data_IF_333100182003
#
_entry.id   IF_333100182003
#
_cell.length_a   1.000
_cell.length_b   1.000
_cell.length_c   1.000
_cell.angle_alpha   90.00
_cell.angle_beta   90.00
_cell.angle_gamma   90.00
#
_symmetry.space_group_name_H-M   'P 1'
#
loop_
_entity.id
_entity.type
_entity.pdbx_description
1 polymer ?
#
# COMPACT_ATOMS: atom_id res chain seq x y z
N UNK A 1 21.40 8.89 -10.97
CA UNK A 1 21.98 7.53 -11.32
C UNK A 1 20.74 6.20 -11.85
N UNK A 2 20.35 5.89 -12.50
CA UNK A 2 19.65 5.14 -13.15
C UNK A 2 19.83 3.35 -12.38
N UNK A 3 18.50 3.29 -11.62
CA UNK A 3 18.33 1.49 -11.80
C UNK A 3 18.61 0.52 -12.92
N UNK A 4 19.75 0.69 -13.92
CA UNK A 4 19.89 -0.10 -14.45
C UNK A 4 20.70 -1.45 -14.24
N UNK A 5 20.63 -2.39 -14.57
CA UNK A 5 21.30 -3.71 -14.00
C UNK A 5 21.25 -4.68 -15.44
N UNK A 6 22.24 -5.22 -15.54
CA UNK A 6 22.40 -6.61 -16.07
C UNK A 6 22.67 -8.03 -15.99
N UNK A 7 22.66 -7.88 -14.14
CA UNK A 7 22.58 -8.91 -13.65
C UNK A 7 21.81 -8.89 -11.84
N UNK A 8 21.15 -9.95 -11.37
CA UNK A 8 20.51 -10.05 -10.22
C UNK A 8 21.46 -9.40 -9.24
N UNK A 9 23.00 -9.77 -9.27
CA UNK A 9 23.75 -8.97 -8.12
C UNK A 9 24.20 -7.78 -7.93
N UNK A 10 23.79 -7.16 -9.00
CA UNK A 10 24.03 -5.33 -9.53
C UNK A 10 22.33 -5.07 -8.15
N UNK A 11 21.58 -5.40 -7.82
CA UNK A 11 20.54 -5.13 -7.85
C UNK A 11 20.33 -5.70 -6.13
N UNK A 12 19.83 -4.48 -5.05
CA UNK A 12 20.29 -4.63 -3.25
C UNK A 12 19.61 -6.08 -3.40
N UNK A 13 18.41 -6.51 -3.82
CA UNK A 13 17.55 -7.53 -3.84
C UNK A 13 17.56 -8.91 -4.72
N UNK A 14 18.68 -8.76 -5.66
CA UNK A 14 18.69 -9.79 -6.60
C UNK A 14 17.64 -10.00 -8.03
N UNK A 15 17.16 -9.06 -8.13
CA UNK A 15 16.04 -9.08 -9.38
C UNK A 15 16.65 -7.99 -10.24
N UNK A 16 17.07 -8.57 -11.29
CA UNK A 16 17.43 -6.94 -12.60
C UNK A 16 16.22 -8.15 -13.62
N UNK A 17 15.26 -7.63 -13.66
CA UNK A 17 14.08 -7.41 -14.84
C UNK A 17 13.91 -6.02 -15.82
N UNK A 18 13.72 -6.31 -17.16
CA UNK A 18 14.25 -5.91 -17.72
C UNK A 18 14.92 -4.39 -17.94
N UNK A 19 16.35 -4.81 -17.59
CA UNK A 19 17.26 -3.79 -17.44
C UNK A 19 17.24 -2.97 -16.09
N UNK A 20 16.09 -3.29 -15.23
CA UNK A 20 15.71 -2.64 -14.19
C UNK A 20 16.17 -3.05 -12.66
N UNK A 21 16.65 -2.93 -12.04
CA UNK A 21 16.30 -3.54 -10.18
C UNK A 21 15.06 -3.33 -10.02
N UNK A 22 14.10 -4.53 -10.21
CA UNK A 22 13.15 -4.51 -9.46
C UNK A 22 13.09 -5.10 -8.05
N UNK A 23 12.00 -4.96 -7.45
CA UNK A 23 11.63 -5.25 -5.88
C UNK A 23 10.11 -5.49 -5.90
N UNK A 24 10.17 -6.73 -5.54
CA UNK A 24 8.57 -7.12 -4.94
C UNK A 24 8.52 -6.34 -3.58
N UNK A 25 7.35 -5.80 -3.42
CA UNK A 25 6.68 -5.76 -1.82
C UNK A 25 5.73 -7.19 -1.33
N UNK A 26 6.44 -7.78 -0.72
CA UNK A 26 6.19 -9.42 -0.51
C UNK A 26 5.55 -9.81 0.71
N UNK A 27 4.11 -10.78 1.31
CA UNK A 27 4.00 -10.82 2.48
C UNK A 27 4.71 -13.02 2.65
N UNK A 28 5.01 -12.83 4.00
CA UNK A 28 4.98 -14.50 3.92
C UNK A 28 3.84 -15.07 3.47
N UNK A 29 4.34 -16.26 2.92
CA UNK A 29 3.05 -17.56 2.97
C UNK A 29 1.51 -17.38 4.34
N UNK A 30 1.92 -17.55 5.39
CA UNK A 30 1.65 -17.96 6.41
C UNK A 30 0.20 -16.33 6.68
N UNK A 31 0.74 -15.12 6.20
CA UNK A 31 0.06 -14.15 6.52
C UNK A 31 -1.73 -14.52 5.83
N UNK A 32 -2.41 -14.07 6.90
CA UNK A 32 -3.61 -14.18 6.66
C UNK A 32 -4.36 -12.25 6.01
N UNK A 33 -5.19 -12.93 4.87
CA UNK A 33 -5.92 -11.89 4.06
C UNK A 33 -7.07 -12.26 4.33
N UNK A 34 -7.84 -11.00 4.41
CA UNK A 34 -9.35 -10.73 4.50
C UNK A 34 -9.97 -10.86 3.68
N UNK A 35 -11.21 -12.37 3.58
CA UNK A 35 -11.87 -12.19 2.49
C UNK A 35 -12.99 -11.22 2.37
N UNK A 36 -13.86 -11.03 1.04
CA UNK A 36 -15.21 -10.21 1.41
C UNK A 36 -16.10 -10.21 2.17
N UNK A 37 -15.93 -12.13 2.03
CA UNK A 37 -17.27 -12.60 3.18
C UNK A 37 -17.33 -12.73 4.29
N UNK A 38 -16.27 -12.03 4.76
CA UNK A 38 -15.40 -11.49 6.32
C UNK A 38 -14.52 -13.24 6.73
N UNK A 39 -14.25 -14.02 5.98
CA UNK A 39 -13.48 -15.07 6.61
C UNK A 39 -12.43 -14.80 5.99
N UNK A 40 -11.03 -15.62 6.93
CA UNK A 40 -9.53 -14.81 6.34
C UNK A 40 -8.82 -16.55 5.74
N UNK A 41 -8.21 -16.13 4.92
CA UNK A 41 -7.32 -17.32 4.35
C UNK A 41 -5.94 -16.83 4.39
N UNK A 42 -5.03 -18.10 4.53
CA UNK A 42 -3.45 -17.89 4.49
C UNK A 42 -3.29 -17.11 2.77
N UNK A 43 -2.35 -16.23 2.47
CA UNK A 43 -2.10 -15.51 1.27
C UNK A 43 -1.06 -16.70 0.61
N UNK A 44 -0.45 -17.68 0.67
CA UNK A 44 -0.70 -18.67 -0.39
C UNK A 44 -1.54 -19.37 -1.04
N UNK A 45 -2.41 -19.96 -0.52
CA UNK A 45 -4.04 -19.92 -0.73
C UNK A 45 -4.75 -19.36 -1.68
N UNK A 46 -4.24 -17.69 -2.47
CA UNK A 46 -5.05 -16.44 -3.07
C UNK A 46 -5.37 -17.14 -4.06
N UNK A 47 -6.16 -16.93 -4.89
CA UNK A 47 -6.33 -17.21 -6.28
C UNK A 47 -6.68 -15.89 -7.02
N UNK A 48 -6.45 -15.36 -8.35
CA UNK A 48 -7.08 -15.17 -9.69
C UNK A 48 -8.30 -14.96 -9.49
N UNK A 49 -9.40 -13.71 -9.37
CA UNK A 49 -10.84 -13.46 -9.32
C UNK A 49 -11.16 -13.76 -7.51
N UNK A 50 -10.57 -13.85 -6.68
CA UNK A 50 -10.86 -14.22 -5.46
C UNK A 50 -11.53 -12.86 -4.91
N UNK A 51 -11.82 -11.85 -3.96
CA UNK A 51 -12.77 -10.89 -4.06
C UNK A 51 -11.81 -10.58 -2.35
N UNK A 52 -11.17 -9.49 -2.18
CA UNK A 52 -10.91 -9.10 -0.44
C UNK A 52 -11.09 -8.02 -0.28
N UNK A 53 -11.18 -7.84 1.05
CA UNK A 53 -11.73 -6.50 1.68
C UNK A 53 -10.12 -5.65 1.63
N UNK A 54 -10.42 -4.03 0.92
CA UNK A 54 -9.50 -3.29 0.96
C UNK A 54 -10.13 -1.92 1.73
N UNK A 55 -9.52 -1.07 1.03
CA UNK A 55 -9.80 0.53 2.35
C UNK A 55 -11.22 0.84 2.26
N UNK A 56 -11.91 1.42 2.87
CA UNK A 56 -13.73 1.86 2.99
C UNK A 56 -14.26 0.53 2.68
N UNK A 57 -13.62 -0.47 2.76
CA UNK A 57 -14.66 -1.75 2.39
C UNK A 57 -15.10 -1.62 1.13
N UNK A 58 -13.99 -1.43 0.70
CA UNK A 58 -14.02 -2.03 -1.33
C UNK A 58 -13.83 -3.22 -1.47
N UNK A 59 -14.04 -3.43 -2.14
CA UNK A 59 -14.05 -5.27 -2.50
C UNK A 59 -12.91 -5.58 -3.99
N UNK A 60 -11.94 -5.59 -3.75
CA UNK A 60 -10.53 -5.49 -4.36
C UNK A 60 -10.34 -7.33 -4.96
N UNK A 61 -10.64 -7.42 -5.87
CA UNK A 61 -10.46 -8.55 -7.18
C UNK A 61 -9.07 -8.86 -7.18
N UNK A 62 -8.49 -9.96 -7.23
CA UNK A 62 -7.17 -10.43 -7.54
C UNK A 62 -7.13 -10.55 -8.61
N UNK A 63 -6.48 -9.50 -9.41
CA UNK A 63 -5.98 -10.11 -10.27
C UNK A 63 -4.49 -11.07 -10.84
N UNK A 64 -3.61 -11.01 -10.23
CA UNK A 64 -2.67 -11.92 -9.96
C UNK A 64 -1.85 -11.97 -8.87
N UNK A 65 -1.22 -13.49 -8.70
CA UNK A 65 -0.16 -14.00 -7.69
C UNK A 65 0.92 -13.92 -8.16
N UNK A 66 1.58 -13.11 -7.68
CA UNK A 66 3.38 -13.13 -7.77
C UNK A 66 4.02 -13.78 -6.51
N UNK A 67 4.87 -14.69 -7.03
CA UNK A 67 6.06 -14.99 -6.10
C UNK A 67 7.36 -15.00 -6.02
N UNK A 68 8.01 -14.51 -4.45
CA UNK A 68 9.48 -14.37 -4.86
C UNK A 68 10.20 -15.38 -3.60
N UNK A 69 11.44 -15.05 -3.60
CA UNK A 69 12.18 -15.62 -2.98
C UNK A 69 12.37 -14.66 -1.75
N UNK A 70 12.52 -15.10 -0.33
CA UNK A 70 13.02 -13.96 0.87
C UNK A 70 14.44 -13.55 0.66
N UNK A 71 15.27 -14.35 0.01
CA UNK A 71 16.60 -13.87 -0.49
C UNK A 71 17.30 -13.41 1.27
N UNK A 72 18.37 -12.15 1.11
CA UNK A 72 18.48 -12.00 2.60
C UNK A 72 18.16 -10.66 3.54
N UNK A 73 16.50 -10.57 2.67
CA UNK A 73 15.83 -9.82 3.59
C UNK A 73 15.20 -10.14 4.75
N UNK A 74 15.13 -9.41 5.83
CA UNK A 74 14.54 -9.44 7.40
C UNK A 74 12.70 -10.07 6.56
N UNK A 75 12.23 -10.20 7.69
CA UNK A 75 10.49 -10.18 7.90
C UNK A 75 10.13 -9.11 9.49
N UNK A 76 9.53 -7.98 8.84
CA UNK A 76 8.84 -7.06 9.89
C UNK A 76 7.69 -7.98 10.54
N UNK A 77 7.29 -7.65 11.85
CA UNK A 77 5.90 -7.19 12.65
C UNK A 77 5.43 -6.73 13.61
N UNK A 78 4.40 -6.54 14.04
CA UNK A 78 3.69 -5.32 14.42
C UNK A 78 2.72 -5.71 15.97
N UNK A 79 2.88 -4.94 16.70
CA UNK A 79 2.54 -5.43 18.13
C UNK A 79 2.15 -6.39 18.57
N UNK A 80 3.43 -6.73 18.74
CA UNK A 80 3.51 -8.64 19.47
C UNK A 80 2.76 -9.61 18.31
N UNK A 81 2.86 -9.13 16.97
CA UNK A 81 2.14 -10.43 15.85
C UNK A 81 3.47 -10.91 15.40
N UNK A 82 3.21 -11.96 14.68
CA UNK A 82 4.27 -12.62 14.37
C UNK A 82 4.58 -12.03 12.94
N UNK A 83 6.15 -11.67 12.22
CA UNK A 83 6.51 -11.46 11.04
C UNK A 83 6.31 -12.08 10.12
N UNK A 84 5.64 -11.03 9.31
CA UNK A 84 4.40 -11.56 7.57
C UNK A 84 5.12 -10.26 6.42
N UNK A 85 6.71 -9.65 6.97
CA UNK A 85 6.32 -8.68 5.58
C UNK A 85 7.35 -8.05 5.60
N UNK A 86 8.13 -7.49 4.06
CA UNK A 86 9.11 -7.29 3.60
C UNK A 86 9.50 -5.76 4.32
N UNK A 87 10.64 -4.89 4.30
CA UNK A 87 11.12 -3.72 4.88
C UNK A 87 10.25 -2.88 4.01
N UNK A 88 10.14 -2.98 2.63
CA UNK A 88 9.97 -1.53 1.46
C UNK A 88 7.99 -2.12 1.25
N UNK A 89 7.83 -3.20 2.19
CA UNK A 89 6.02 -3.41 1.81
C UNK A 89 5.10 -2.13 2.06
N UNK A 90 4.42 -1.37 1.27
CA UNK A 90 3.64 -0.21 2.14
C UNK A 90 2.66 -0.48 2.50
N UNK A 91 2.56 0.29 3.60
CA UNK A 91 1.00 0.53 4.23
C UNK A 91 0.52 1.85 3.99
N UNK A 92 -0.85 1.69 3.94
CA UNK A 92 -1.55 2.93 3.69
C UNK A 92 -1.14 3.97 5.16
N UNK A 93 -0.97 5.53 4.96
CA UNK A 93 -0.80 6.07 5.94
C UNK A 93 -2.08 6.64 5.99
N UNK A 94 -3.06 6.72 7.62
CA UNK A 94 -4.23 6.90 7.75
C UNK A 94 -4.46 8.80 8.09
N UNK A 95 -2.87 9.40 8.04
CA UNK A 95 -2.82 10.90 8.07
C UNK A 95 -3.03 11.44 6.40
N UNK A 96 -2.71 10.57 5.89
CA UNK A 96 -2.44 10.98 3.71
C UNK A 96 -2.27 9.83 3.19
N UNK A 97 -3.56 9.98 2.35
CA UNK A 97 -3.39 8.58 1.21
C UNK A 97 -2.71 9.00 0.14
N UNK A 98 -2.04 9.95 -0.09
CA UNK A 98 -0.75 10.07 -1.05
C UNK A 98 0.72 9.62 -0.55
N UNK A 99 0.39 9.34 0.79
CA UNK A 99 1.45 9.13 1.74
C UNK A 99 1.48 7.79 2.02
N UNK A 100 2.87 6.59 1.86
CA UNK A 100 3.21 5.37 2.15
C UNK A 100 3.71 4.98 3.39
N UNK A 101 3.56 4.14 4.08
CA UNK A 101 4.56 3.75 4.95
C UNK A 101 4.98 2.55 5.06
N UNK A 102 6.73 2.51 5.09
CA UNK A 102 7.49 1.41 5.07
C UNK A 102 8.11 1.13 6.50
N UNK A 103 8.56 0.13 6.53
CA UNK A 103 9.98 -0.48 7.95
C UNK A 103 11.20 0.07 7.79
N UNK A 104 11.64 0.25 6.40
CA UNK A 104 12.76 0.84 6.21
C UNK A 104 12.86 1.31 4.94
N UNK A 105 13.41 2.51 5.20
CA UNK A 105 13.18 3.85 3.97
C UNK A 105 14.31 3.52 3.28
N UNK A 106 15.36 3.04 3.76
CA UNK A 106 16.59 2.79 2.79
C UNK A 106 16.55 1.69 1.77
N UNK A 107 15.56 0.66 2.13
CA UNK A 107 14.87 -0.43 1.21
C UNK A 107 14.15 0.24 0.52
N UNK A 108 13.27 0.84 0.73
CA UNK A 108 12.17 1.58 -0.21
C UNK A 108 12.67 2.42 -1.29
N UNK A 109 13.61 3.36 -0.84
CA UNK A 109 14.49 4.10 -1.83
C UNK A 109 15.60 3.53 -2.53
N UNK A 110 15.96 2.20 -2.44
CA UNK A 110 16.94 1.52 -3.06
C UNK A 110 15.59 0.83 -4.41
N UNK A 111 14.27 0.53 -4.35
CA UNK A 111 13.41 0.18 -4.84
C UNK A 111 12.91 0.83 -5.52
N UNK A 112 12.43 1.97 -4.91
CA UNK A 112 11.07 2.89 -5.22
C UNK A 112 11.63 4.45 -5.16
N UNK A 113 12.87 4.81 -5.71
CA UNK A 113 13.48 5.85 -5.41
C UNK A 113 12.49 7.15 -6.08
N UNK A 114 11.80 6.91 -6.69
CA UNK A 114 10.89 7.87 -7.69
C UNK A 114 9.75 8.34 -6.27
N UNK A 115 9.68 7.37 -5.03
CA UNK A 115 8.40 7.49 -4.36
C UNK A 115 8.76 7.82 -2.86
N UNK A 116 10.30 7.96 -2.36
CA UNK A 116 10.80 8.62 -1.08
C UNK A 116 10.10 10.09 -0.97
N UNK A 117 9.91 10.47 -1.52
CA UNK A 117 9.63 11.71 -0.80
C UNK A 117 7.90 12.28 -0.71
N UNK A 118 7.20 10.74 -0.63
CA UNK A 118 6.28 10.54 -0.30
C UNK A 118 6.06 9.07 0.26
N UNK A 119 7.23 8.87 1.34
CA UNK A 119 7.59 7.78 1.74
C UNK A 119 8.08 8.14 2.96
N UNK A 120 6.79 7.46 4.21
CA UNK A 120 7.52 7.72 5.48
C UNK A 120 8.20 6.38 6.31
N UNK A 121 9.27 6.74 7.68
CA UNK A 121 9.17 5.34 8.25
C UNK A 121 8.09 4.96 9.39
N UNK A 122 7.89 3.86 9.41
CA UNK A 122 6.76 2.83 10.45
C UNK A 122 7.85 3.15 11.58
N UNK A 123 7.30 3.91 13.15
CA UNK A 123 8.20 3.82 13.59
C UNK A 123 7.04 3.45 15.07
N UNK A 124 7.69 3.55 16.38
CA UNK A 124 6.98 3.34 17.22
C UNK A 124 6.38 4.59 17.87
N UNK A 125 4.38 4.40 17.87
CA UNK A 125 4.11 5.71 18.09
C UNK A 125 3.23 6.35 16.36
N UNK A 126 3.40 5.84 15.44
CA UNK A 126 2.81 5.61 14.11
C UNK A 126 1.30 5.18 14.19
N UNK A 127 0.60 5.45 13.17
CA UNK A 127 -0.48 5.19 13.13
C UNK A 127 -1.01 4.41 11.79
N UNK A 128 -1.80 3.30 12.00
CA UNK A 128 -2.11 2.15 11.11
C UNK A 128 -3.29 1.99 10.96
N UNK A 129 -4.45 1.92 9.84
CA UNK A 129 -5.47 1.07 9.57
C UNK A 129 -4.81 -0.27 10.39
N UNK A 130 -6.34 -0.74 10.78
CA UNK A 130 -6.36 -2.08 11.64
C UNK A 130 -7.55 -2.19 11.41
N UNK A 131 -7.86 -3.79 10.73
CA UNK A 131 -9.71 -4.37 10.96
C UNK A 131 -10.05 -4.37 11.83
N UNK A 132 -11.44 -4.23 12.71
CA UNK A 132 -12.15 -4.65 13.49
C UNK A 132 -13.37 -5.46 13.01
N UNK A 133 -13.15 -7.09 13.58
CA UNK A 133 -14.24 -7.98 13.17
C UNK A 133 -15.41 -8.05 13.92
N UNK A 134 -15.11 -6.62 14.65
CA UNK A 134 -16.81 -6.80 15.88
C UNK A 134 -17.85 -5.32 14.94
N UNK A 135 -17.11 -4.36 14.52
CA UNK A 135 -17.29 -3.55 13.52
C UNK A 135 -17.51 -3.65 11.95
N UNK A 136 -16.58 -4.66 11.53
CA UNK A 136 -16.13 -5.14 10.22
C UNK A 136 -16.43 -3.65 9.40
N UNK A 137 -15.41 -2.93 10.14
CA UNK A 137 -14.63 -1.38 9.82
C UNK A 137 -13.10 -1.51 9.55
N UNK A 138 -12.45 -0.75 9.41
CA UNK A 138 -11.39 -0.36 9.46
C UNK A 138 -10.97 0.76 10.50
N UNK A 139 -10.76 0.36 11.74
CA UNK A 139 -10.18 1.65 13.27
C UNK A 139 -8.65 1.65 12.84
N UNK A 140 -8.40 2.68 13.58
CA UNK A 140 -6.81 3.20 13.65
C UNK A 140 -6.36 2.35 14.72
N UNK A 141 -5.22 1.88 14.90
CA UNK A 141 -4.17 1.44 15.53
C UNK A 141 -2.95 2.34 16.09
N UNK A 142 -2.39 2.17 16.80
CA UNK A 142 -0.95 2.88 16.99
C UNK A 142 -0.08 1.64 16.90
N UNK A 143 0.79 1.65 16.77
CA UNK A 143 2.37 0.79 16.80
C UNK A 143 3.02 1.03 18.32
N UNK A 144 3.22 -0.05 18.63
CA UNK A 144 3.75 -0.47 20.12
C UNK A 144 4.93 -1.16 20.40
N UNK A 145 4.92 -2.35 19.03
CA UNK A 145 6.19 -2.55 18.78
C UNK A 145 6.31 -3.36 17.64
N UNK A 146 7.64 -3.05 17.80
CA UNK A 146 8.17 -3.68 15.71
C UNK A 146 9.05 -4.60 16.38
N UNK A 147 8.96 -5.59 15.60
CA UNK A 147 9.71 -7.03 15.83
C UNK A 147 10.21 -6.79 14.07
N UNK A 148 11.61 -7.65 13.73
CA UNK A 148 12.54 -7.57 13.38
C UNK A 148 13.31 -9.35 13.13
N UNK A 149 13.32 -9.77 12.24
CA UNK A 149 13.61 -11.28 11.92
C UNK A 149 14.36 -11.37 10.83
N UNK A 150 15.66 -12.22 11.01
CA UNK A 150 16.75 -13.13 9.69
C UNK A 150 16.48 -14.54 9.45
N UNK A 151 15.90 -15.13 10.77
CA UNK A 151 15.48 -16.39 11.19
C UNK A 151 14.35 -17.03 9.92
N UNK A 152 14.33 -16.23 9.17
CA UNK A 152 13.69 -17.52 7.69
C UNK A 152 14.91 -17.71 7.27
N UNK A 153 14.17 -19.59 6.14
CA UNK A 153 15.17 -19.42 5.23
C UNK A 153 15.10 -18.55 3.64
N UNK A 154 16.27 -18.05 3.34
CA UNK A 154 16.58 -17.31 2.12
C UNK A 154 15.77 -17.81 0.96
N UNK A 155 15.43 -19.37 1.25
CA UNK A 155 14.79 -19.79 0.07
C UNK A 155 13.16 -20.22 0.57
N UNK A 156 12.20 -19.09 1.52
CA UNK A 156 10.91 -18.83 1.58
C UNK A 156 10.28 -18.08 1.15
N UNK A 157 9.61 -18.66 0.28
CA UNK A 157 8.31 -18.10 -0.54
C UNK A 157 7.65 -17.43 -0.05
N UNK A 158 8.03 -15.94 -0.85
CA UNK A 158 7.13 -14.87 -0.64
C UNK A 158 6.03 -14.67 -1.35
N UNK A 159 4.79 -13.54 -1.30
CA UNK A 159 4.03 -13.83 -1.87
C UNK A 159 3.62 -12.05 -1.80
N UNK A 160 2.93 -12.10 -3.53
CA UNK A 160 2.51 -10.46 -3.96
C UNK A 160 0.87 -10.83 -4.27
N UNK A 161 0.14 -9.94 -3.90
CA UNK A 161 -0.94 -10.28 -4.78
C UNK A 161 -1.16 -9.16 -5.70
N UNK A 162 -1.85 -9.08 -6.95
CA UNK A 162 -1.88 -7.35 -7.42
C UNK A 162 -3.67 -7.62 -7.64
N UNK A 163 -4.06 -6.50 -7.53
CA UNK A 163 -5.58 -6.40 -7.01
C UNK A 163 -6.51 -5.16 -7.98
N UNK A 164 -7.32 -5.13 -8.28
CA UNK A 164 -8.22 -4.13 -9.18
C UNK A 164 -8.84 -3.23 -7.64
N UNK A 165 -9.07 -1.94 -7.87
CA UNK A 165 -9.95 -1.32 -6.64
C UNK A 165 -10.78 -0.63 -7.53
N UNK A 166 -11.93 -0.61 -7.24
CA UNK A 166 -13.23 0.67 -7.99
C UNK A 166 -12.91 1.98 -7.74
N UNK A 167 -12.03 2.43 -6.23
CA UNK A 167 -11.88 3.76 -6.08
C UNK A 167 -10.20 3.83 -6.76
N UNK A 168 -9.67 2.81 -7.23
CA UNK A 168 -8.41 2.61 -8.07
C UNK A 168 -6.69 2.66 -6.29
N UNK A 169 -7.68 2.30 -5.06
CA UNK A 169 -6.54 2.15 -4.09
C UNK A 169 -6.53 0.64 -3.92
N UNK A 170 -5.33 -0.05 -4.89
CA UNK A 170 -5.18 -1.72 -5.02
C UNK A 170 -4.82 -1.68 -3.71
N UNK A 171 -5.37 -2.51 -2.20
CA UNK A 171 -5.58 -2.45 -1.04
C UNK A 171 -5.63 -3.81 -0.56
N UNK A 172 -5.12 -4.63 0.53
CA UNK A 172 -5.57 -5.47 1.12
C UNK A 172 -5.31 -5.45 2.56
N UNK A 173 -6.29 -6.02 3.61
CA UNK A 173 -6.51 -6.46 4.84
C UNK A 173 -4.99 -7.70 5.22
N UNK A 174 -3.87 -7.67 5.59
CA UNK A 174 -3.26 -8.45 5.81
C UNK A 174 -2.52 -8.57 7.02
N UNK A 175 -3.01 -9.47 7.66
CA UNK A 175 -2.73 -10.01 9.46
C UNK A 175 -3.57 -8.99 9.95
N UNK A 176 -4.35 -8.38 9.46
CA UNK A 176 -5.44 -7.26 10.15
C UNK A 176 -4.94 -5.91 9.76
N UNK A 177 -4.10 -5.56 8.74
CA UNK A 177 -3.78 -4.36 8.78
C UNK A 177 -3.93 -3.66 7.10
N UNK A 178 -4.02 -2.62 7.03
CA UNK A 178 -4.65 -2.04 5.64
C UNK A 178 -3.15 -1.93 4.99
N UNK A 179 -2.83 -2.99 4.22
CA UNK A 179 -1.23 -2.96 2.84
C UNK A 179 -2.21 -2.18 1.75
N UNK A 180 -1.15 -1.73 0.89
CA UNK A 180 -1.15 -1.51 -1.04
C UNK A 180 -0.04 -2.93 -1.15
N UNK A 181 -1.27 -3.33 -1.95
CA UNK A 181 -0.81 -4.66 -2.78
C UNK A 181 0.35 -4.44 -4.36
N UNK A 182 0.25 -3.16 -4.56
CA UNK A 182 0.77 -3.09 -5.69
C UNK A 182 2.23 -1.68 -4.54
N UNK A 183 3.58 -1.76 -4.95
CA UNK A 183 3.94 -0.42 -4.57
C UNK A 183 3.59 1.31 -5.55
N UNK A 184 2.63 1.29 -4.38
CA UNK A 184 1.36 2.06 -5.17
C UNK A 184 1.39 2.83 -6.29
N UNK A 185 1.29 2.78 -7.80
CA UNK A 185 0.46 4.02 -8.28
C UNK A 185 -0.82 4.44 -7.82
N UNK A 186 -1.27 4.10 -6.36
CA UNK A 186 -2.44 3.79 -5.69
C UNK A 186 -2.82 4.87 -4.83
N UNK A 187 -2.48 5.99 -4.94
CA UNK A 187 -2.89 7.45 -4.71
C UNK A 187 -2.52 8.63 -5.49
N UNK A 188 -2.23 8.65 -6.72
CA UNK A 188 -1.07 9.51 -7.58
C UNK A 188 -2.51 9.47 -8.48
N UNK A 189 -3.30 8.64 -9.49
CA UNK A 189 -4.31 8.47 -10.15
C UNK A 189 -5.58 9.09 -9.54
N UNK A 190 -5.62 8.73 -7.90
CA UNK A 190 -7.11 9.52 -7.72
C UNK A 190 -6.63 10.82 -7.66
N UNK A 191 -5.82 11.31 -6.87
CA UNK A 191 -4.93 12.52 -6.56
C UNK A 191 -5.51 13.02 -8.39
N UNK A 192 -4.77 12.78 -9.08
CA UNK A 192 -5.01 13.46 -10.91
C UNK A 192 -6.26 13.28 -11.09
N UNK A 193 -7.15 11.99 -11.00
CA UNK A 193 -8.15 12.30 -11.56
C UNK A 193 -8.93 13.08 -11.14
N UNK A 194 -9.30 13.36 -9.80
CA UNK A 194 -9.60 14.79 -8.74
C UNK A 194 -9.42 15.86 -8.91
N UNK A 195 -7.29 16.40 -9.10
CA UNK A 195 -7.05 17.19 -9.54
C UNK A 195 -7.17 17.68 -10.87
N UNK A 196 -7.12 17.16 -11.96
CA UNK A 196 -7.64 17.02 -13.74
C UNK A 196 -9.15 17.53 -13.51
N UNK A 197 -9.85 17.00 -12.65
CA UNK A 197 -11.67 17.15 -13.08
C UNK A 197 -12.12 18.69 -12.24
N UNK A 198 -11.00 19.11 -11.36
CA UNK A 198 -10.90 20.44 -10.44
C UNK A 198 -10.47 21.16 -11.62
N UNK A 199 -9.24 20.84 -12.12
CA UNK A 199 -8.64 21.62 -13.23
C UNK A 199 -9.70 22.25 -14.30
N UNK A 200 -10.11 21.07 -14.86
CA UNK A 200 -11.22 21.24 -16.08
C UNK A 200 -12.19 22.00 -15.73
N UNK A 201 -12.64 22.27 -14.07
CA UNK A 201 -13.78 22.87 -14.13
C UNK A 201 -13.81 24.16 -13.57
N UNK A 202 -11.92 24.56 -13.09
CA UNK A 202 -11.65 26.11 -12.88
C UNK A 202 -10.80 26.66 -13.59
N UNK A 203 -10.48 26.04 -15.17
CA UNK A 203 -10.47 26.73 -16.26
C UNK A 203 -8.54 27.34 -16.57
N UNK A 204 -8.25 26.90 -15.47
CA UNK A 204 -6.53 27.49 -15.59
C UNK A 204 -5.51 26.92 -15.01
N UNK A 205 -4.48 26.85 -15.00
CA UNK A 205 -3.64 26.17 -14.35
C UNK A 205 -3.22 26.77 -13.34
N UNK A 206 -3.57 25.73 -12.06
CA UNK A 206 -2.63 26.43 -10.58
C UNK A 206 -1.44 25.69 -10.73
N UNK A 207 -0.83 26.68 -9.80
CA UNK A 207 0.71 26.28 -9.35
C UNK A 207 0.82 25.16 -8.85
N UNK A 208 1.97 24.43 -8.92
CA UNK A 208 2.22 22.75 -8.37
C UNK A 208 1.99 22.93 -7.28
N UNK A 209 1.40 22.05 -6.56
CA UNK A 209 1.32 22.13 -5.42
C UNK A 209 2.62 22.62 -4.26
N UNK A 210 2.92 23.32 -3.66
CA UNK A 210 3.95 23.80 -2.31
C UNK A 210 3.08 23.48 -1.11
N UNK A 211 3.80 23.12 0.07
CA UNK A 211 3.58 22.21 1.18
C UNK A 211 2.34 23.41 2.27
N UNK A 212 2.00 24.60 1.63
CA UNK A 212 1.53 25.54 1.87
C UNK A 212 -0.33 25.17 2.03
N UNK A 213 -0.45 24.43 1.01
CA UNK A 213 -2.09 23.94 0.37
C UNK A 213 -2.60 23.14 1.25
N UNK A 214 -2.14 22.50 1.78
CA UNK A 214 -2.61 21.27 2.67
C UNK A 214 -4.01 21.08 3.97
N UNK A 215 -3.50 22.49 3.97
CA UNK A 215 -4.76 23.31 5.12
C UNK A 215 -5.99 23.58 4.39
N UNK A 216 -5.95 23.96 3.11
CA UNK A 216 -6.78 24.62 2.33
C UNK A 216 -7.45 23.35 1.74
N UNK A 217 -6.94 22.45 0.86
CA UNK A 217 -7.23 21.06 0.69
C UNK A 217 -8.12 19.92 1.47
N UNK A 218 -8.02 20.48 3.45
CA UNK A 218 -8.94 19.68 3.58
C UNK A 218 -10.27 20.69 4.17
N UNK A 219 -10.57 21.74 3.95
CA UNK A 219 -11.52 22.38 3.81
C UNK A 219 -12.27 22.45 2.85
N UNK A 220 -11.95 21.61 1.62
CA UNK A 220 -12.55 21.67 0.50
C UNK A 220 -13.05 20.38 -1.00
N UNK A 221 -11.91 19.52 -0.31
CA UNK A 221 -12.37 18.32 -0.40
C UNK A 221 -12.71 17.23 0.25
N UNK A 222 -13.06 17.55 1.70
CA UNK A 222 -13.82 16.37 2.46
C UNK A 222 -15.36 16.62 2.44
N UNK A 223 -15.97 17.87 1.81
CA UNK A 223 -16.78 18.29 1.78
C UNK A 223 -17.09 17.54 0.10
N UNK A 224 -16.99 17.61 -0.53
CA UNK A 224 -17.32 17.02 -1.89
C UNK A 224 -17.04 15.85 -1.95
N UNK A 225 -16.21 15.09 -1.91
CA UNK A 225 -16.09 13.69 -1.20
C UNK A 225 -17.56 13.11 -0.78
N UNK A 226 -17.64 14.06 0.33
CA UNK A 226 -19.25 13.69 1.22
C UNK A 226 -20.34 13.99 -0.36
N UNK A 227 -20.26 14.71 -1.47
CA UNK A 227 -21.63 15.17 -1.85
C UNK A 227 -21.14 13.97 -3.27
N UNK A 228 -20.34 13.55 -3.56
CA UNK A 228 -20.17 12.42 -4.54
C UNK A 228 -20.62 11.35 -4.25
N UNK A 229 -20.64 10.55 -2.62
CA UNK A 229 -21.21 9.41 -2.04
C UNK A 229 -22.48 9.56 -1.62
N UNK A 230 -23.20 10.50 -1.87
CA UNK A 230 -25.15 10.53 -1.57
C UNK A 230 -25.88 10.74 -3.05
N UNK A 231 -25.19 10.55 -4.22
CA UNK A 231 -25.92 10.17 -5.66
C UNK A 231 -26.82 11.76 -5.82
N UNK A 232 -26.45 12.81 -4.70
CA UNK A 232 -26.93 14.50 -5.54
C UNK A 232 -26.43 15.00 -6.19
N UNK A 233 -25.97 15.07 -7.82
CA UNK A 233 -25.41 15.56 -9.01
C UNK A 233 -27.22 16.52 -9.54
N UNK A 234 -26.95 17.34 -8.72
CA UNK A 234 -27.95 18.25 -9.33
C UNK A 234 -27.07 19.19 -10.60
N UNK A 235 -27.77 18.84 -12.00
CA UNK A 235 -27.63 19.44 -13.17
C UNK A 235 -27.86 20.81 -13.08
N UNK A 236 -27.03 21.49 -12.89
CA UNK A 236 -27.46 23.24 -13.22
C UNK A 236 -26.61 23.82 -13.93
#
# INVERSE_FOLDING_TARGET
MGCSCTAASQCAQGHCLNNACNSFSCFLGSTQILMWDGTTISIENAQVGMVLVGLNNENNTVLAVRKETLGDRPLYGLNSEDEFITPEHPFISVKNLSVQLVFDLTTANQVRPDLIDRTEQIEIGSELYRWNSTTNTLDITTVQSITKTYSYSRNTTLYQLITDSPSGVMSIVANGYLTATECSKLAFALADKAYQSILNQVGSPLPQPTTQYLSVWHQIAVPIVAQFQNGRVHSG
#
